data_IF_509580906503
#
_entry.id   IF_509580906503
#
_cell.length_a   1.000
_cell.length_b   1.000
_cell.length_c   1.000
_cell.angle_alpha   90.00
_cell.angle_beta   90.00
_cell.angle_gamma   90.00
#
_symmetry.space_group_name_H-M   'P 1'
#
loop_
_entity.id
_entity.type
_entity.pdbx_description
1 polymer ?
#
# COMPACT_ATOMS: atom_id res chain seq x y z
N UNK A 1 -19.43 10.57 -24.65
CA UNK A 1 -19.87 9.11 -24.33
C UNK A 1 -19.24 8.97 -23.13
N UNK A 2 -19.73 9.12 -21.93
CA UNK A 2 -19.64 8.51 -20.80
C UNK A 2 -19.58 7.31 -20.04
N UNK A 3 -18.62 6.38 -20.11
CA UNK A 3 -18.51 5.30 -20.44
C UNK A 3 -18.63 4.65 -18.90
N UNK A 4 -19.95 4.02 -18.30
CA UNK A 4 -20.07 3.26 -16.90
C UNK A 4 -18.82 2.38 -16.39
N UNK A 5 -18.08 2.71 -15.65
CA UNK A 5 -17.54 1.93 -14.82
C UNK A 5 -18.25 1.61 -13.56
N UNK A 6 -19.01 1.17 -13.96
CA UNK A 6 -19.73 0.34 -12.90
C UNK A 6 -19.62 -0.94 -12.37
N UNK A 7 -18.45 -1.69 -12.85
CA UNK A 7 -17.91 -3.10 -12.81
C UNK A 7 -17.55 -3.37 -11.60
N UNK A 8 -16.40 -2.77 -10.87
CA UNK A 8 -16.02 -3.21 -9.56
C UNK A 8 -16.21 -3.04 -8.13
N UNK A 9 -17.44 -2.98 -8.45
CA UNK A 9 -18.15 -3.18 -6.44
C UNK A 9 -18.83 -4.09 -6.78
N UNK A 10 -19.25 -4.78 -7.79
CA UNK A 10 -19.82 -6.44 -7.63
C UNK A 10 -18.98 -7.06 -7.72
N UNK A 11 -17.85 -7.28 -8.12
CA UNK A 11 -16.66 -8.30 -7.87
C UNK A 11 -16.53 -8.19 -6.07
N UNK A 12 -15.90 -6.80 -5.76
CA UNK A 12 -15.41 -6.75 -4.37
C UNK A 12 -16.80 -7.48 -3.35
N UNK A 13 -18.25 -6.98 -3.60
CA UNK A 13 -19.24 -8.17 -2.81
C UNK A 13 -18.74 -9.64 -3.10
N UNK A 14 -18.34 -10.44 -4.05
CA UNK A 14 -18.24 -11.65 -4.75
C UNK A 14 -17.02 -11.88 -3.39
N UNK A 15 -15.95 -11.31 -3.56
CA UNK A 15 -14.34 -11.83 -3.28
C UNK A 15 -14.80 -11.67 -0.92
N UNK A 16 -15.71 -11.05 -0.87
CA UNK A 16 -15.46 -10.74 0.39
C UNK A 16 -16.77 -11.81 0.94
N UNK A 17 -17.55 -12.51 0.50
CA UNK A 17 -18.88 -13.28 0.72
C UNK A 17 -18.16 -15.04 1.43
N UNK A 18 -16.89 -15.23 1.56
CA UNK A 18 -16.37 -16.56 2.26
C UNK A 18 -16.96 -16.73 3.71
N UNK A 19 -16.77 -18.19 3.80
CA UNK A 19 -17.67 -18.81 4.92
C UNK A 19 -16.56 -19.08 5.98
N UNK A 20 -16.95 -18.04 7.08
CA UNK A 20 -16.46 -18.72 8.26
C UNK A 20 -14.96 -18.06 8.81
N UNK A 21 -14.86 -16.77 9.16
CA UNK A 21 -13.94 -16.42 9.73
C UNK A 21 -14.14 -15.56 11.26
N UNK A 22 -13.81 -15.59 12.40
CA UNK A 22 -13.83 -14.81 13.70
C UNK A 22 -13.81 -13.46 13.30
N UNK A 23 -14.72 -12.26 14.07
CA UNK A 23 -14.99 -11.15 13.68
C UNK A 23 -13.62 -10.28 13.75
N UNK A 24 -12.57 -10.78 14.51
CA UNK A 24 -10.95 -10.06 14.09
C UNK A 24 -10.59 -9.78 12.92
N UNK A 25 -10.50 -11.89 12.28
CA UNK A 25 -9.60 -11.89 11.00
C UNK A 25 -10.74 -11.01 9.90
N UNK A 26 -11.99 -11.11 10.13
CA UNK A 26 -12.92 -10.50 8.80
C UNK A 26 -12.36 -9.09 8.81
N UNK A 27 -12.32 -8.03 9.47
CA UNK A 27 -11.87 -6.49 9.57
C UNK A 27 -11.06 -6.45 9.43
N UNK A 28 -9.68 -7.03 9.14
CA UNK A 28 -8.15 -7.40 8.60
C UNK A 28 -8.59 -7.62 7.09
N UNK A 29 -9.24 -8.93 6.73
CA UNK A 29 -9.42 -9.05 5.39
C UNK A 29 -10.16 -8.15 4.91
N UNK A 30 -10.82 -7.74 5.41
CA UNK A 30 -11.71 -6.34 4.02
C UNK A 30 -11.08 -5.03 4.28
N UNK A 31 -10.23 -4.95 5.00
CA UNK A 31 -9.60 -3.75 5.01
C UNK A 31 -8.40 -3.79 3.88
N UNK A 32 -8.03 -5.47 4.25
CA UNK A 32 -6.77 -5.65 2.56
C UNK A 32 -7.48 -5.73 1.33
N UNK A 33 -8.71 -6.16 1.57
CA UNK A 33 -9.19 -6.11 0.11
C UNK A 33 -10.01 -4.78 -0.44
N UNK A 34 -10.13 -4.07 0.46
CA UNK A 34 -10.40 -2.56 0.08
C UNK A 34 -9.03 -1.80 -0.71
N UNK A 35 -7.84 -2.35 0.16
CA UNK A 35 -6.32 -1.51 -0.27
C UNK A 35 -6.02 -2.02 -1.37
N UNK A 36 -6.70 -3.60 -1.75
CA UNK A 36 -6.26 -3.87 -3.32
C UNK A 36 -7.03 -3.30 -4.64
N UNK A 37 -8.85 -2.99 -3.89
CA UNK A 37 -9.14 -2.21 -5.23
C UNK A 37 -8.75 -1.05 -5.19
N UNK A 38 -7.93 -0.13 -4.43
CA UNK A 38 -7.56 1.11 -4.55
C UNK A 38 -6.06 0.98 -5.26
N UNK A 39 -5.18 -0.21 -5.25
CA UNK A 39 -3.79 -0.16 -5.79
C UNK A 39 -4.93 -0.63 -7.80
N UNK A 40 -5.44 -1.55 -7.74
CA UNK A 40 -6.09 -1.73 -8.85
C UNK A 40 -6.71 -0.52 -9.97
N UNK A 41 -7.31 0.56 -9.23
CA UNK A 41 -7.82 1.52 -9.62
C UNK A 41 -7.03 2.49 -10.02
N UNK A 42 -6.01 2.92 -8.88
CA UNK A 42 -4.48 3.89 -8.69
C UNK A 42 -4.04 3.42 -10.41
N UNK A 43 -3.99 1.80 -10.81
CA UNK A 43 -3.22 1.87 -11.66
C UNK A 43 -3.77 1.50 -12.89
N UNK A 44 -5.03 2.20 -13.29
CA UNK A 44 -6.35 2.16 -14.23
C UNK A 44 -6.48 0.57 -14.86
N UNK A 45 -6.18 -0.59 -14.07
CA UNK A 45 -6.18 -2.00 -14.02
C UNK A 45 -5.11 -2.40 -14.47
N UNK A 46 -3.85 -2.09 -14.60
CA UNK A 46 -2.70 -2.76 -14.84
C UNK A 46 -2.45 -3.43 -13.97
N UNK A 47 -2.43 -3.48 -12.77
CA UNK A 47 -1.95 -4.57 -11.75
C UNK A 47 -3.65 -5.15 -11.65
N UNK A 48 -3.96 -6.30 -11.70
CA UNK A 48 -4.94 -6.92 -10.87
C UNK A 48 -5.21 -7.50 -10.09
N UNK A 49 -6.44 -7.29 -9.75
CA UNK A 49 -6.73 -7.53 -8.08
C UNK A 49 -6.19 -8.45 -7.10
N UNK A 50 -5.28 -9.75 -7.93
CA UNK A 50 -4.62 -10.81 -6.96
C UNK A 50 -3.98 -10.28 -6.69
N UNK A 51 -2.42 -9.60 -7.89
CA UNK A 51 -1.80 -9.15 -7.90
C UNK A 51 -1.48 -7.62 -6.37
N UNK A 52 -2.71 -6.90 -6.89
CA UNK A 52 -2.97 -5.93 -5.95
C UNK A 52 -3.15 -6.45 -4.39
N UNK A 53 -3.49 -7.81 -4.21
CA UNK A 53 -3.84 -8.11 -2.99
C UNK A 53 -2.84 -8.62 -2.19
N UNK A 54 -1.84 -9.31 -2.76
CA UNK A 54 -0.45 -9.73 -2.68
C UNK A 54 0.45 -8.40 -2.10
N UNK A 55 0.60 -7.33 -2.81
CA UNK A 55 1.05 -6.04 -2.73
C UNK A 55 0.76 -5.53 -1.38
N UNK A 56 -0.40 -5.50 -1.24
CA UNK A 56 -1.55 -4.52 0.39
C UNK A 56 -1.07 -5.95 1.36
N UNK A 57 -0.93 -7.15 1.14
CA UNK A 57 -0.41 -8.24 2.10
C UNK A 57 0.98 -7.98 2.60
N UNK A 58 1.60 -7.88 1.58
CA UNK A 58 3.28 -7.72 1.55
C UNK A 58 3.62 -5.97 2.15
N UNK A 59 2.87 -4.95 1.97
CA UNK A 59 2.85 -3.44 2.92
C UNK A 59 2.42 -3.66 4.30
N UNK A 60 1.53 -4.91 4.54
CA UNK A 60 0.41 -4.81 5.86
C UNK A 60 1.27 -5.07 6.81
N UNK A 61 2.31 -6.65 6.02
CA UNK A 61 2.77 -7.28 6.61
C UNK A 61 4.47 -6.90 7.28
N UNK A 62 4.89 -6.29 6.18
CA UNK A 62 6.18 -5.11 6.02
C UNK A 62 6.28 -4.08 7.31
N UNK A 63 4.85 -3.31 7.35
CA UNK A 63 4.71 -2.40 8.57
C UNK A 63 4.08 -2.73 9.71
N UNK A 64 3.92 -4.07 9.72
CA UNK A 64 3.53 -4.73 10.93
C UNK A 64 4.66 -5.23 11.93
N UNK A 65 5.66 -5.88 10.96
CA UNK A 65 6.83 -6.16 11.28
C UNK A 65 7.75 -4.81 12.29
N UNK A 66 7.49 -3.84 11.45
CA UNK A 66 9.01 -2.62 11.57
C UNK A 66 7.76 -1.70 12.96
N UNK A 67 7.09 -1.61 12.81
CA UNK A 67 5.83 -0.85 13.36
C UNK A 67 5.09 -1.20 14.44
N UNK A 68 5.03 -2.45 14.95
CA UNK A 68 3.93 -3.43 15.29
C UNK A 68 2.13 -2.96 14.73
N UNK A 69 1.68 -3.15 15.40
CA UNK A 69 -0.08 -3.61 14.91
C UNK A 69 -0.21 -2.21 14.17
N UNK A 70 -0.09 -2.43 12.40
CA UNK A 70 -0.83 -1.15 12.03
C UNK A 70 -2.05 -0.88 11.35
N UNK A 71 -2.10 0.42 12.10
CA UNK A 71 -3.54 1.10 11.83
C UNK A 71 -3.94 0.92 9.90
N UNK A 72 -5.09 1.38 9.74
CA UNK A 72 -5.13 1.34 7.89
C UNK A 72 -4.42 3.09 7.84
N UNK A 73 -4.60 4.01 8.58
CA UNK A 73 -4.41 5.25 8.41
C UNK A 73 -2.68 5.45 8.18
N UNK A 74 -1.97 4.33 8.74
CA UNK A 74 -0.41 4.18 8.46
C UNK A 74 -0.40 3.43 7.47
N UNK A 75 -0.97 2.45 6.61
CA UNK A 75 -0.87 1.50 5.56
C UNK A 75 -0.83 2.65 4.36
N UNK A 76 -1.49 3.48 4.45
CA UNK A 76 -1.82 4.05 3.41
C UNK A 76 -0.83 5.48 3.19
N UNK A 77 0.26 5.41 4.36
CA UNK A 77 1.87 6.10 3.71
C UNK A 77 2.46 5.26 2.96
N UNK A 78 2.51 4.17 3.46
CA UNK A 78 3.16 2.94 2.83
C UNK A 78 3.04 2.87 1.22
N UNK A 79 1.47 2.48 0.92
CA UNK A 79 0.76 2.57 -0.04
C UNK A 79 0.91 3.42 -1.15
N UNK A 80 1.19 5.06 -0.33
CA UNK A 80 1.28 6.38 -1.29
C UNK A 80 2.69 6.33 -1.74
N UNK A 81 3.89 5.57 -0.48
CA UNK A 81 5.46 5.18 -0.83
C UNK A 81 5.73 4.66 -2.21
N UNK A 82 4.69 3.76 -2.37
CA UNK A 82 5.00 2.37 -3.41
C UNK A 82 4.22 2.94 -4.83
N UNK A 83 3.21 3.86 -4.77
CA UNK A 83 2.48 4.54 -5.86
C UNK A 83 3.78 5.40 -6.68
N UNK A 84 4.14 6.30 -5.47
CA UNK A 84 4.94 7.48 -5.76
C UNK A 84 6.42 7.01 -6.58
N UNK A 85 6.76 5.95 -6.20
CA UNK A 85 7.74 4.95 -6.44
C UNK A 85 8.05 4.47 -8.05
N UNK A 86 7.02 3.77 -7.97
CA UNK A 86 6.71 2.89 -9.32
C UNK A 86 5.68 3.09 -9.86
N UNK A 87 4.50 3.17 -9.27
CA UNK A 87 3.38 2.85 -9.39
C UNK A 87 2.69 1.06 -8.61
N UNK A 88 3.36 0.77 -7.75
CA UNK A 88 3.09 -0.24 -7.23
C UNK A 88 4.13 -1.90 -7.97
N UNK A 89 4.39 -1.59 -9.09
CA UNK A 89 5.78 -2.26 -9.79
C UNK A 89 6.65 -2.95 -9.36
N UNK A 90 5.94 -4.20 -8.94
CA UNK A 90 7.71 -4.79 -8.56
C UNK A 90 8.96 -5.15 -9.28
N UNK A 91 8.99 -4.79 -10.97
CA UNK A 91 9.92 -5.58 -11.19
C UNK A 91 10.87 -4.13 -12.07
N UNK A 92 10.75 -3.21 -11.87
CA UNK A 92 10.91 -1.76 -11.76
C UNK A 92 12.57 -2.15 -11.16
N UNK A 93 13.37 -1.94 -12.21
CA UNK A 93 14.85 -1.64 -12.03
C UNK A 93 15.02 0.03 -12.58
N UNK A 94 15.77 0.86 -12.10
CA UNK A 94 16.58 2.39 -12.59
C UNK A 94 17.57 1.99 -12.96
N UNK A 95 18.00 3.13 -13.88
CA UNK A 95 19.63 3.35 -13.90
C UNK A 95 20.32 3.87 -12.78
N UNK A 96 19.66 3.82 -11.41
CA UNK A 96 20.73 4.14 -10.10
C UNK A 96 20.73 2.96 -9.72
N UNK A 97 20.23 2.05 -9.91
CA UNK A 97 19.87 0.20 -9.23
C UNK A 97 18.99 0.52 -8.31
N UNK A 98 17.79 1.44 -8.52
CA UNK A 98 16.49 1.50 -7.28
C UNK A 98 15.59 0.61 -7.77
N UNK A 99 15.35 -0.81 -6.49
CA UNK A 99 14.60 -1.77 -7.18
C UNK A 99 13.36 -1.90 -6.16
N UNK A 100 12.52 -2.88 -7.50
CA UNK A 100 10.95 -3.42 -6.77
C UNK A 100 9.91 -1.86 -6.42
N UNK A 101 8.90 -2.03 -6.16
CA UNK A 101 8.31 -1.49 -5.57
C UNK A 101 7.91 0.00 -4.81
N UNK A 102 9.12 -0.11 -4.05
CA UNK A 102 9.83 0.79 -2.97
C UNK A 102 10.67 1.58 -3.54
N UNK A 103 11.51 1.22 -5.04
CA UNK A 103 12.52 1.72 -5.45
C UNK A 103 13.66 1.74 -4.63
N UNK A 104 14.13 0.81 -3.68
CA UNK A 104 15.26 0.63 -2.22
C UNK A 104 16.19 0.51 -3.40
N UNK A 105 17.27 1.31 -3.35
CA UNK A 105 18.64 1.64 -3.74
C UNK A 105 19.48 0.55 -3.39
N UNK A 106 19.54 -0.17 -4.39
CA UNK A 106 20.51 -1.90 -3.94
C UNK A 106 21.77 -1.78 -3.37
N UNK A 107 22.54 -0.51 -4.04
CA UNK A 107 24.15 -0.22 -3.65
C UNK A 107 24.03 0.15 -2.07
N UNK A 108 22.98 0.81 -1.67
CA UNK A 108 23.09 1.32 -0.07
C UNK A 108 22.82 0.50 1.25
N UNK A 109 21.07 -0.01 0.80
CA UNK A 109 20.86 -0.71 1.54
C UNK A 109 20.62 -2.22 1.42
N UNK A 110 20.72 -2.60 0.48
CA UNK A 110 21.04 -4.58 -0.03
C UNK A 110 21.58 -5.06 0.81
N UNK A 111 22.94 -4.87 0.97
CA UNK A 111 24.26 -5.42 1.66
C UNK A 111 23.96 -5.22 3.44
N UNK A 112 23.41 -3.83 3.77
CA UNK A 112 22.89 -3.60 5.13
C UNK A 112 21.73 -4.63 5.49
N UNK A 113 20.85 -4.75 4.92
CA UNK A 113 20.10 -5.50 5.23
C UNK A 113 20.02 -7.41 5.23
N UNK A 114 21.52 -7.53 4.47
CA UNK A 114 21.66 -8.56 4.33
C UNK A 114 20.97 -9.74 3.19
N UNK A 115 20.70 -8.88 2.19
CA UNK A 115 19.96 -8.87 0.96
C UNK A 115 21.22 -9.25 -0.24
N UNK A 116 20.81 -10.04 -1.38
CA UNK A 116 21.26 -9.94 -3.09
C UNK A 116 20.05 -8.72 -3.53
N UNK A 117 20.98 -8.23 -4.54
CA UNK A 117 20.45 -7.41 -5.28
C UNK A 117 18.80 -7.71 -6.25
N UNK A 118 18.46 -8.94 -6.76
CA UNK A 118 17.55 -9.38 -6.84
C UNK A 118 16.46 -9.42 -5.91
N UNK A 119 16.92 -9.88 -4.71
CA UNK A 119 16.11 -10.19 -3.31
C UNK A 119 14.79 -8.91 -3.71
N UNK A 120 15.06 -7.73 -4.07
CA UNK A 120 14.62 -6.39 -3.53
C UNK A 120 13.51 -6.59 -4.76
N UNK A 121 13.34 -7.25 -5.66
CA UNK A 121 12.19 -7.70 -6.73
C UNK A 121 11.58 -8.87 -6.35
N UNK A 122 11.14 -9.34 -5.19
CA UNK A 122 10.53 -9.72 -4.51
C UNK A 122 9.69 -8.84 -3.49
N UNK A 123 8.22 -9.14 -4.06
CA UNK A 123 6.94 -8.07 -3.32
C UNK A 123 7.24 -7.74 -1.80
N UNK A 124 7.29 -9.30 -0.97
CA UNK A 124 7.45 -8.95 0.64
C UNK A 124 8.90 -8.21 1.25
N UNK A 125 9.98 -8.71 0.03
CA UNK A 125 11.22 -8.54 0.84
C UNK A 125 11.25 -6.94 0.20
N UNK A 126 10.49 -6.33 -0.98
CA UNK A 126 10.83 -5.54 -1.29
C UNK A 126 10.20 -3.99 -0.34
N UNK A 127 8.96 -4.48 0.39
CA UNK A 127 7.86 -4.01 1.17
C UNK A 127 8.60 -4.25 2.10
N UNK A 128 9.52 -4.93 3.23
CA UNK A 128 9.95 -4.77 4.19
C UNK A 128 11.38 -3.71 4.04
N UNK A 129 12.12 -4.10 2.81
CA UNK A 129 13.43 -3.40 2.85
C UNK A 129 13.25 -1.74 2.55
N UNK A 130 12.01 -1.60 1.84
CA UNK A 130 11.33 -0.26 1.80
C UNK A 130 11.07 0.55 3.07
N UNK A 131 9.64 -0.03 3.78
CA UNK A 131 9.40 0.51 4.71
C UNK A 131 10.51 0.62 6.10
N UNK A 132 11.66 -0.27 6.09
CA UNK A 132 12.79 0.11 6.92
C UNK A 132 13.36 0.72 6.15
N UNK A 133 14.23 1.73 5.49
CA UNK A 133 14.90 2.35 4.98
C UNK A 133 13.72 4.02 5.49
N UNK A 134 12.33 3.74 5.43
CA UNK A 134 12.02 4.61 5.48
C UNK A 134 11.99 5.20 7.19
N UNK A 135 11.49 3.86 8.04
CA UNK A 135 11.75 3.84 9.44
C UNK A 135 13.34 4.51 9.57
N UNK A 136 14.21 4.03 9.29
CA UNK A 136 15.56 4.57 9.18
C UNK A 136 15.64 6.22 9.73
N UNK A 137 14.94 6.76 8.44
CA UNK A 137 14.91 8.27 8.20
C UNK A 137 14.02 9.13 9.21
N UNK A 138 12.86 8.48 9.38
CA UNK A 138 11.95 8.73 10.12
C UNK A 138 12.67 9.06 11.91
N UNK A 139 13.09 7.58 12.54
CA UNK A 139 13.72 7.99 13.07
C UNK A 139 14.85 9.09 13.36
N UNK A 140 15.83 8.97 12.55
CA UNK A 140 16.91 10.40 12.51
C UNK A 140 16.40 11.35 12.50
N UNK A 141 15.26 11.59 11.61
CA UNK A 141 15.11 13.23 11.49
C UNK A 141 13.42 13.50 12.58
N UNK A 142 12.96 12.34 13.23
CA UNK A 142 11.39 12.49 13.91
C UNK A 142 10.18 13.21 13.33
N UNK A 143 10.33 14.18 12.12
CA UNK A 143 9.28 14.39 11.19
C UNK A 143 9.18 13.59 9.78
N UNK A 144 7.63 13.40 9.55
CA UNK A 144 7.70 12.57 8.14
C UNK A 144 8.07 13.23 7.27
N UNK A 145 8.45 14.66 6.86
CA UNK A 145 8.32 15.26 5.20
C UNK A 145 10.06 15.13 5.56
N UNK A 146 10.94 15.69 6.64
CA UNK A 146 12.48 15.34 6.39
C UNK A 146 12.61 13.51 5.58
N UNK A 147 11.74 13.14 6.86
CA UNK A 147 12.31 11.84 6.25
C UNK A 147 11.99 11.06 5.01
N UNK A 148 10.86 11.73 4.16
CA UNK A 148 10.32 11.32 3.07
C UNK A 148 11.21 11.79 2.29
N UNK A 149 11.89 13.08 2.28
CA UNK A 149 12.39 13.84 1.68
C UNK A 149 14.06 13.02 1.21
N UNK A 150 14.72 12.87 2.55
CA UNK A 150 15.87 11.70 2.76
C UNK A 150 15.27 10.34 2.08
N UNK A 151 14.37 10.16 2.61
CA UNK A 151 14.04 9.12 1.52
C UNK A 151 14.66 9.07 -0.05
N UNK A 152 14.14 9.49 -0.51
CA UNK A 152 14.05 9.99 -2.20
C UNK A 152 15.56 10.31 -2.38
N UNK A 153 16.12 11.01 -1.72
CA UNK A 153 17.45 12.24 -1.67
C UNK A 153 18.79 11.95 -0.61
N UNK A 154 18.75 10.88 0.10
CA UNK A 154 19.43 10.97 1.51
C UNK A 154 19.42 12.33 2.02
N UNK A 155 19.25 13.23 1.30
CA UNK A 155 19.20 14.81 2.09
C UNK A 155 17.42 15.25 2.54
N UNK A 156 17.53 15.83 3.68
CA UNK A 156 16.36 15.66 4.44
C UNK A 156 15.59 16.91 3.95
N UNK A 157 16.18 17.91 3.02
CA UNK A 157 15.57 19.47 2.59
C UNK A 157 15.47 19.38 0.88
N UNK A 158 16.51 18.34 0.26
CA UNK A 158 16.46 18.50 -1.22
C UNK A 158 15.24 18.09 -1.74
N UNK A 159 14.54 17.01 -1.53
CA UNK A 159 13.19 16.29 -2.14
C UNK A 159 12.00 16.56 -1.25
N UNK A 160 11.37 17.69 -0.81
CA UNK A 160 10.31 18.54 -0.41
C UNK A 160 9.25 18.39 -1.21
N UNK A 161 9.40 18.51 -2.28
CA UNK A 161 8.46 18.03 -3.97
C UNK A 161 8.13 16.16 -3.54
N UNK A 162 9.07 15.79 -3.50
CA UNK A 162 8.88 14.10 -3.51
C UNK A 162 7.74 13.55 -2.31
N UNK A 163 8.04 14.41 -1.09
CA UNK A 163 7.47 14.44 0.38
C UNK A 163 5.44 15.29 -0.18
N UNK A 164 5.75 16.20 -0.68
CA UNK A 164 4.60 16.66 -0.78
C UNK A 164 3.66 15.58 -2.32
N UNK A 165 4.39 15.08 -3.20
CA UNK A 165 3.52 14.17 -3.13
C UNK A 165 3.21 12.82 -2.98
N UNK A 166 4.16 11.85 -2.09
CA UNK A 166 3.45 11.17 -1.28
C UNK A 166 2.34 11.39 -0.35
N UNK A 167 2.21 12.63 0.45
CA UNK A 167 1.61 12.86 1.24
C UNK A 167 0.20 13.18 0.26
N UNK A 168 0.53 14.08 -0.56
CA UNK A 168 -0.97 14.13 -1.20
C UNK A 168 -1.71 12.79 -2.22
N UNK A 169 -0.87 12.20 -2.33
CA UNK A 169 -1.21 10.62 -2.61
C UNK A 169 -1.99 10.10 -1.26
N UNK A 170 -1.25 10.03 0.03
CA UNK A 170 -2.06 9.59 0.95
C UNK A 170 -3.26 10.10 1.13
N UNK A 171 -3.75 10.91 0.90
CA UNK A 171 -4.86 11.76 1.39
C UNK A 171 -5.72 10.92 -0.19
N UNK A 172 -5.48 10.83 -1.30
CA UNK A 172 -6.45 10.40 -1.83
C UNK A 172 -6.97 9.01 -1.55
N UNK A 173 -6.01 7.80 -1.39
CA UNK A 173 -6.14 7.04 -0.70
C UNK A 173 -6.95 6.97 0.69
N UNK A 174 -6.29 8.30 1.79
CA UNK A 174 -7.67 7.96 2.74
C UNK A 174 -8.87 8.34 2.34
N UNK A 175 -9.16 8.88 1.27
CA UNK A 175 -10.29 9.43 0.97
C UNK A 175 -11.25 8.73 0.07
N UNK A 176 -10.64 7.80 -1.19
CA UNK A 176 -11.19 6.69 -1.62
C UNK A 176 -11.12 5.39 -0.58
N UNK A 177 -10.25 5.01 0.59
CA UNK A 177 -10.52 4.17 1.32
C UNK A 177 -12.04 4.06 2.16
N UNK A 178 -12.48 5.61 2.34
CA UNK A 178 -13.53 5.73 3.35
C UNK A 178 -14.62 5.65 2.68
N UNK A 179 -14.17 6.05 1.39
CA UNK A 179 -15.49 6.05 0.46
C UNK A 179 -16.57 4.41 -0.05
N UNK A 180 -15.20 3.49 -0.02
CA UNK A 180 -15.43 2.29 -0.02
C UNK A 180 -15.66 1.52 1.13
N UNK A 181 -14.95 1.76 2.07
CA UNK A 181 -15.28 1.29 3.48
C UNK A 181 -16.87 1.79 3.86
N UNK A 182 -17.64 2.59 3.46
CA UNK A 182 -18.64 3.45 3.90
C UNK A 182 -19.78 2.80 3.16
N UNK A 183 -19.60 2.40 1.45
CA UNK A 183 -20.08 1.76 0.91
C UNK A 183 -20.42 0.30 1.09
N UNK A 184 -19.35 -0.28 1.42
CA UNK A 184 -19.41 -1.91 1.97
C UNK A 184 -20.20 -1.96 3.11
N UNK A 185 -20.16 -1.03 4.67
CA UNK A 185 -20.49 -1.24 5.72
C UNK A 185 -22.26 -1.16 5.44
N UNK A 186 -22.99 -0.27 4.27
CA UNK A 186 -23.94 -0.21 4.66
C UNK A 186 -24.82 -1.21 3.33
N UNK A 187 -23.65 -2.02 2.60
CA UNK A 187 -24.74 -2.88 2.11
C UNK A 187 -24.68 -4.57 3.01
N UNK A 188 -23.38 -4.27 3.85
CA UNK A 188 -23.18 -5.50 5.31
C UNK A 188 -24.64 -5.54 5.44
N UNK A 189 -25.05 -4.37 6.04
CA UNK A 189 -26.06 -3.97 6.92
C UNK A 189 -27.25 -4.03 6.22
N UNK A 190 -27.60 -4.20 5.14
CA UNK A 190 -28.73 -4.52 4.07
C UNK A 190 -29.23 -5.82 4.38
N UNK A 191 -27.87 -6.32 3.87
CA UNK A 191 -27.74 -7.78 4.05
C UNK A 191 -28.44 -8.57 5.25
N UNK A 192 -27.79 -7.91 6.25
CA UNK A 192 -28.42 -8.39 7.50
C UNK A 192 -29.78 -8.18 8.08
N UNK A 193 -30.54 -7.05 7.53
CA UNK A 193 -31.77 -6.93 7.39
C UNK A 193 -32.46 -7.64 6.75
N UNK A 194 -32.52 -7.90 5.53
CA UNK A 194 -33.10 -8.84 4.77
C UNK A 194 -33.25 -10.45 5.20
N UNK A 195 -32.20 -10.80 6.16
CA UNK A 195 -31.76 -12.16 6.99
C UNK A 195 -32.99 -12.24 7.75
N UNK A 196 -33.36 -11.07 8.52
CA UNK A 196 -34.59 -10.71 10.00
C UNK A 196 -34.87 -9.83 9.06
N UNK A 197 -36.40 -10.69 8.89
CA UNK A 197 -38.00 -9.67 8.43
C UNK A 197 -38.51 -9.87 9.81
#
# INVERSE_FOLDING_TARGET
>A
MIGRVAAPLVLVFALLAGPGVSHGGQVHNNGLTICSVIINEMTSGQIGLEEAREISEAIANAANRHFGRVTCGEMWLYMAIAYVESGFRNNVVNYMNCRGMFQVHAPSWARKFGLKYNDLLIPDTNADAGIRVFKYYLERYGRIVPALSAYNSDDPHAATGYAHAVLGTRLKIKKRYTQLYRSFRKAEMLNLASLHP
#
